data_IF_530604640082
#
_entry.id   IF_530604640082
#
_cell.length_a   1.000
_cell.length_b   1.000
_cell.length_c   1.000
_cell.angle_alpha   90.00
_cell.angle_beta   90.00
_cell.angle_gamma   90.00
#
_symmetry.space_group_name_H-M   'P 1'
#
loop_
_entity.id
_entity.type
_entity.pdbx_description
1 polymer ?
#
# COMPACT_ATOMS: atom_id res chain seq x y z
N UNK A 1 5.13 -2.45 -37.87
CA UNK A 1 5.57 -2.50 -37.10
C UNK A 1 5.17 -2.48 -35.59
N UNK A 2 5.40 -3.11 -34.58
CA UNK A 2 4.80 -3.16 -33.60
C UNK A 2 5.86 -3.49 -32.78
N UNK A 3 6.78 -2.21 -32.06
CA UNK A 3 7.14 -2.25 -30.79
C UNK A 3 6.50 -2.07 -29.45
N UNK A 4 4.84 -1.89 -29.88
CA UNK A 4 4.17 -1.62 -28.94
C UNK A 4 3.85 -2.96 -27.75
N UNK A 5 4.02 -4.17 -27.77
CA UNK A 5 3.85 -5.00 -27.06
C UNK A 5 5.15 -4.87 -26.17
N UNK A 6 6.48 -4.73 -26.31
CA UNK A 6 7.26 -4.63 -25.08
C UNK A 6 7.28 -3.38 -24.81
N UNK A 7 6.96 -2.14 -25.39
CA UNK A 7 6.93 -1.24 -24.94
C UNK A 7 5.87 -0.87 -23.91
N UNK A 8 4.75 -1.48 -23.92
CA UNK A 8 3.89 -1.36 -23.39
C UNK A 8 4.71 -2.10 -21.48
N UNK A 9 5.02 -3.32 -21.38
CA UNK A 9 5.66 -4.52 -21.00
C UNK A 9 6.15 -3.38 -20.44
N UNK A 10 7.20 -2.83 -20.58
CA UNK A 10 8.13 -1.77 -19.51
C UNK A 10 7.47 -0.96 -18.80
N UNK A 11 6.63 -0.18 -19.96
CA UNK A 11 5.75 0.39 -19.25
C UNK A 11 4.48 0.28 -17.90
N UNK A 12 4.32 -1.07 -18.25
CA UNK A 12 3.39 -1.91 -16.88
C UNK A 12 4.72 -1.56 -16.02
N UNK A 13 5.54 -2.50 -16.09
CA UNK A 13 6.61 -2.39 -14.84
C UNK A 13 6.98 -1.09 -14.27
N UNK A 14 7.39 -0.21 -14.79
CA UNK A 14 7.41 1.31 -14.56
C UNK A 14 6.29 1.83 -13.81
N UNK A 15 5.38 1.64 -14.13
CA UNK A 15 3.76 2.05 -13.73
C UNK A 15 3.53 1.11 -12.53
N UNK A 16 3.77 0.02 -12.49
CA UNK A 16 3.68 -1.09 -11.18
C UNK A 16 4.31 -0.48 -10.13
N UNK A 17 5.69 -0.16 -9.90
CA UNK A 17 6.58 0.02 -9.00
C UNK A 17 6.49 1.70 -8.74
N UNK A 18 6.10 2.81 -9.53
CA UNK A 18 5.30 4.03 -9.05
C UNK A 18 3.51 3.75 -8.52
N UNK A 19 3.32 3.26 -8.82
CA UNK A 19 1.74 2.64 -8.29
C UNK A 19 2.15 1.96 -7.07
N UNK A 20 2.98 1.32 -6.44
CA UNK A 20 3.07 0.65 -5.24
C UNK A 20 3.78 1.85 -4.51
N UNK A 21 4.79 3.28 -4.54
CA UNK A 21 5.35 3.92 -3.86
C UNK A 21 3.82 4.69 -3.73
N UNK A 22 2.95 5.22 -4.56
CA UNK A 22 2.24 5.82 -4.39
C UNK A 22 0.76 5.54 -3.64
N UNK A 23 0.67 3.96 -3.40
CA UNK A 23 -0.15 3.36 -2.60
C UNK A 23 0.19 3.36 -1.28
N UNK A 24 1.25 3.31 -1.17
CA UNK A 24 2.03 3.46 0.59
C UNK A 24 1.63 4.90 0.63
N UNK A 25 1.77 5.40 0.28
CA UNK A 25 1.48 7.26 0.78
C UNK A 25 0.02 7.46 1.29
N UNK A 26 -0.37 7.07 0.09
CA UNK A 26 -2.07 7.33 0.14
C UNK A 26 -2.82 6.45 1.49
N UNK A 27 -2.05 5.31 1.20
CA UNK A 27 -2.40 4.56 2.52
C UNK A 27 -1.91 4.68 3.76
N UNK A 28 -0.53 5.51 3.99
CA UNK A 28 -0.33 5.73 5.05
C UNK A 28 -1.03 7.14 5.63
N UNK A 29 -1.30 7.77 4.73
CA UNK A 29 -2.02 9.06 5.24
C UNK A 29 -3.47 8.73 4.93
N UNK A 30 -4.01 8.08 5.01
CA UNK A 30 -5.44 7.91 5.16
C UNK A 30 -5.60 7.02 6.31
N UNK A 31 -4.59 5.82 6.65
CA UNK A 31 -4.67 5.36 8.17
C UNK A 31 -4.01 6.57 8.95
N UNK A 32 -3.39 7.69 8.91
CA UNK A 32 -3.18 8.91 9.95
C UNK A 32 -4.85 9.48 10.00
N UNK A 33 -5.33 9.65 9.15
CA UNK A 33 -6.56 10.25 9.12
C UNK A 33 -7.80 9.79 9.93
N UNK A 34 -7.20 8.60 9.95
CA UNK A 34 -8.15 7.72 10.12
C UNK A 34 -8.32 6.86 11.84
N UNK A 35 -7.32 6.81 12.09
CA UNK A 35 -6.85 6.12 13.41
C UNK A 35 -5.91 7.12 13.89
N UNK A 36 -5.48 8.06 13.61
CA UNK A 36 -4.23 8.39 13.74
C UNK A 36 -2.80 8.67 13.62
N UNK A 37 -1.73 8.94 14.42
CA UNK A 37 -0.33 8.73 14.51
C UNK A 37 -0.33 7.27 14.41
N UNK A 38 0.77 6.90 13.16
CA UNK A 38 1.38 5.76 13.12
C UNK A 38 2.81 5.77 13.66
N UNK A 39 3.33 4.61 14.57
CA UNK A 39 4.58 4.69 14.83
C UNK A 39 5.14 4.20 13.42
N UNK A 40 6.63 4.42 13.34
CA UNK A 40 7.59 4.59 12.04
C UNK A 40 7.58 3.02 12.00
N UNK A 41 7.71 1.94 13.41
CA UNK A 41 7.69 0.33 13.34
C UNK A 41 6.53 0.26 12.22
N UNK A 42 5.67 0.44 12.64
CA UNK A 42 4.47 0.21 11.52
C UNK A 42 4.37 0.54 10.12
N UNK A 43 5.10 1.73 9.88
CA UNK A 43 5.05 2.77 8.60
C UNK A 43 6.18 1.58 7.69
N UNK A 44 7.20 1.41 8.59
CA UNK A 44 7.94 0.13 8.05
C UNK A 44 7.56 -1.35 7.33
N UNK A 45 6.45 -1.26 8.57
CA UNK A 45 5.91 -2.72 7.95
C UNK A 45 4.82 -2.76 7.15
N UNK A 46 4.12 -1.38 6.70
CA UNK A 46 3.73 -1.31 5.05
C UNK A 46 4.36 -1.01 4.32
N UNK A 47 5.50 -0.57 4.29
CA UNK A 47 6.56 -0.07 3.21
C UNK A 47 7.23 -1.65 2.67
N UNK A 48 6.97 -2.36 3.42
CA UNK A 48 7.36 -4.17 3.03
C UNK A 48 6.24 -4.48 2.32
N UNK A 49 4.84 -4.26 2.31
CA UNK A 49 4.02 -4.99 1.30
C UNK A 49 3.90 -4.53 0.20
N UNK A 50 3.54 -6.01 -0.36
CA UNK A 50 3.77 -6.05 -1.92
C UNK A 50 2.33 -5.06 -2.22
N UNK A 51 2.14 -5.07 -3.32
CA UNK A 51 1.07 -3.93 -4.09
C UNK A 51 -0.42 -4.74 -3.50
N UNK A 52 -0.39 -5.83 -3.49
CA UNK A 52 -1.61 -6.78 -3.61
C UNK A 52 -2.11 -6.41 -1.90
N UNK A 53 -1.01 -6.47 -0.86
CA UNK A 53 -1.25 -6.39 0.22
C UNK A 53 -1.75 -5.25 0.70
N UNK A 54 -1.23 -3.81 0.22
CA UNK A 54 -1.32 -2.63 -0.03
C UNK A 54 -2.74 -2.67 -0.34
N UNK A 55 -3.55 -2.78 -1.50
CA UNK A 55 -4.63 -2.81 -2.22
C UNK A 55 -5.60 -3.27 -0.63
N UNK A 56 -5.46 -4.73 -0.29
CA UNK A 56 -5.64 -5.28 1.00
C UNK A 56 -6.28 -4.55 2.08
N UNK A 57 -4.71 -3.93 2.21
CA UNK A 57 -4.81 -2.62 3.43
C UNK A 57 -5.69 -1.20 3.25
N UNK A 58 -5.91 -0.80 1.93
CA UNK A 58 -6.89 0.33 1.80
C UNK A 58 -8.23 -0.25 1.85
N UNK A 59 -8.20 -1.35 1.50
CA UNK A 59 -9.69 -2.07 1.85
C UNK A 59 -10.54 -2.08 3.30
N UNK A 60 -9.14 -2.65 4.24
CA UNK A 60 -9.36 -2.81 5.44
C UNK A 60 -9.28 -1.78 6.33
N UNK A 61 -8.62 -0.66 5.92
CA UNK A 61 -8.59 0.55 6.83
C UNK A 61 -10.19 0.95 7.00
N UNK A 62 -11.01 0.87 6.28
CA UNK A 62 -11.81 1.61 6.19
C UNK A 62 -12.73 0.90 7.51
N UNK A 63 -12.54 -0.47 8.07
CA UNK A 63 -13.18 -0.63 8.84
C UNK A 63 -12.50 -0.66 10.42
N UNK A 64 -11.07 0.07 10.71
CA UNK A 64 -10.35 0.44 11.54
C UNK A 64 -10.91 1.33 12.11
N UNK A 65 -10.77 1.51 13.67
CA UNK A 65 -11.06 2.40 14.45
C UNK A 65 -9.84 2.78 15.38
N UNK A 66 -8.62 2.17 15.43
CA UNK A 66 -7.55 2.23 16.30
C UNK A 66 -6.43 1.67 15.57
N UNK A 67 -5.33 2.06 16.09
CA UNK A 67 -4.09 1.60 15.84
C UNK A 67 -3.50 0.00 16.04
N UNK A 68 -4.58 -0.46 17.31
CA UNK A 68 -4.49 -2.16 17.38
C UNK A 68 -5.56 -2.57 16.39
N UNK A 69 -6.52 -2.24 15.51
CA UNK A 69 -6.96 -2.45 14.33
C UNK A 69 -5.65 -2.93 13.05
N UNK A 70 -4.86 -2.05 13.27
CA UNK A 70 -3.75 -2.09 12.37
C UNK A 70 -3.00 -2.87 12.14
N UNK A 71 -2.55 -3.11 13.77
CA UNK A 71 -1.13 -4.18 13.95
C UNK A 71 -1.64 -5.70 14.19
N UNK A 72 -3.24 -5.72 14.68
CA UNK A 72 -3.40 -7.18 14.22
C UNK A 72 -4.00 -7.35 12.75
N UNK A 73 -4.35 -6.72 11.89
CA UNK A 73 -4.43 -6.59 10.84
C UNK A 73 -2.99 -7.61 9.87
N UNK A 74 -1.45 -6.54 10.16
CA UNK A 74 -0.64 -6.50 10.04
C UNK A 74 0.33 -7.74 10.54
N UNK A 75 0.03 -8.48 11.65
CA UNK A 75 0.31 -9.55 11.89
C UNK A 75 -0.13 -10.51 11.37
N UNK A 76 -1.40 -10.86 10.52
CA UNK A 76 -2.22 -11.85 10.02
C UNK A 76 -1.36 -12.02 8.57
N UNK A 77 -0.70 -10.89 7.70
CA UNK A 77 -0.02 -10.44 6.90
C UNK A 77 1.30 -11.22 6.99
#
# INVERSE_FOLDING_TARGET
MRLEPLYQRDREQAVQEGNKQGEQRLVIRQLNRRIGEIDTSLIERIQGLSIEQLENLAEALLDFSSVADLEIWLNQE
#
